data_IF_785957264308
#
_entry.id   IF_785957264308
#
_cell.length_a   1.000
_cell.length_b   1.000
_cell.length_c   1.000
_cell.angle_alpha   90.00
_cell.angle_beta   90.00
_cell.angle_gamma   90.00
#
_symmetry.space_group_name_H-M   'P 1'
#
loop_
_entity.id
_entity.type
_entity.pdbx_description
1 polymer ?
#
# COMPACT_ATOMS: atom_id res chain seq x y z
N UNK A 1 8.52 16.84 6.17
CA UNK A 1 8.74 15.57 5.33
C UNK A 1 9.82 16.16 4.69
N UNK A 2 10.53 14.70 4.98
CA UNK A 2 12.24 14.61 4.50
C UNK A 2 11.93 14.76 2.80
N UNK A 3 12.83 15.52 2.41
CA UNK A 3 12.95 15.50 0.68
C UNK A 3 13.41 14.11 -0.03
N UNK A 4 13.45 13.19 1.02
CA UNK A 4 13.77 12.26 0.63
C UNK A 4 12.97 10.60 -0.33
N UNK A 5 11.44 11.37 -0.05
CA UNK A 5 10.70 10.39 -0.73
C UNK A 5 9.37 11.11 -1.43
N UNK A 6 8.51 10.31 -2.23
CA UNK A 6 7.66 10.85 -3.12
C UNK A 6 6.40 10.10 -3.04
N UNK A 7 5.47 10.99 -3.27
CA UNK A 7 4.20 10.22 -3.22
C UNK A 7 3.92 9.91 -4.49
N UNK A 8 2.90 8.94 -4.75
CA UNK A 8 2.40 8.87 -6.16
C UNK A 8 1.68 7.60 -6.25
N UNK A 9 0.29 7.86 -7.17
CA UNK A 9 -0.69 7.16 -7.27
C UNK A 9 -0.19 6.06 -7.85
N UNK A 10 -1.47 4.75 -7.53
CA UNK A 10 -0.51 3.28 -7.88
C UNK A 10 -0.35 2.89 -9.78
N UNK A 11 0.06 2.69 -10.26
CA UNK A 11 0.28 2.24 -11.31
C UNK A 11 0.64 0.67 -11.39
N UNK A 12 0.82 -0.22 -12.66
CA UNK A 12 1.12 -1.31 -12.59
C UNK A 12 2.56 -1.65 -13.01
N UNK A 13 3.11 -0.66 -12.93
CA UNK A 13 4.95 -1.00 -12.60
C UNK A 13 5.55 -0.99 -11.28
N UNK A 14 4.48 -0.46 -9.95
CA UNK A 14 4.71 -0.75 -8.95
C UNK A 14 4.19 -2.26 -8.32
N UNK A 15 3.74 -2.37 -8.99
CA UNK A 15 2.53 -4.25 -9.07
C UNK A 15 3.76 -5.21 -7.74
N UNK A 16 4.48 -5.32 -8.16
CA UNK A 16 5.56 -6.29 -7.88
C UNK A 16 5.97 -5.16 -6.29
N UNK A 17 6.81 -4.07 -6.29
CA UNK A 17 7.44 -3.72 -5.23
C UNK A 17 6.51 -3.70 -4.55
N UNK A 18 5.15 -3.03 -4.59
CA UNK A 18 3.87 -3.11 -3.44
C UNK A 18 3.08 -4.24 -2.78
N UNK A 19 3.55 -5.37 -3.29
CA UNK A 19 2.97 -6.74 -3.14
C UNK A 19 4.04 -6.94 -2.37
N UNK A 20 5.36 -6.65 -2.77
CA UNK A 20 6.49 -7.55 -1.37
C UNK A 20 6.28 -6.50 -0.56
N UNK A 21 6.15 -5.50 -0.68
CA UNK A 21 6.20 -4.65 1.10
C UNK A 21 5.29 -4.79 1.82
N UNK A 22 3.56 -5.01 1.09
CA UNK A 22 2.91 -5.96 1.71
C UNK A 22 2.57 -6.89 2.53
N UNK A 23 3.51 -7.73 1.83
CA UNK A 23 3.74 -9.21 2.23
C UNK A 23 4.80 -9.37 2.91
N UNK A 24 5.60 -8.43 3.12
CA UNK A 24 7.15 -8.35 4.49
C UNK A 24 6.52 -7.47 5.72
N UNK A 25 5.70 -6.88 5.56
CA UNK A 25 5.16 -5.75 6.73
C UNK A 25 3.91 -6.68 7.29
N UNK A 26 3.60 -7.38 6.56
CA UNK A 26 2.19 -7.70 7.27
C UNK A 26 0.77 -6.40 6.69
N UNK A 27 0.66 -6.43 5.78
CA UNK A 27 -0.44 -5.26 5.03
C UNK A 27 -1.52 -5.51 6.10
N UNK A 28 -2.19 -4.70 6.72
CA UNK A 28 -3.15 -3.91 7.85
C UNK A 28 -4.58 -3.60 6.51
N UNK A 29 -5.59 -4.16 7.00
CA UNK A 29 -6.78 -4.04 6.80
C UNK A 29 -7.89 -3.38 7.51
N UNK A 30 -8.47 -2.35 7.37
CA UNK A 30 -9.89 -1.97 8.28
C UNK A 30 -10.96 -3.18 8.68
N UNK A 31 -11.04 -3.58 7.30
CA UNK A 31 -11.91 -5.10 6.96
C UNK A 31 -11.00 -6.37 6.74
N UNK A 32 -10.59 -6.67 7.91
CA UNK A 32 -10.23 -8.48 7.93
C UNK A 32 -10.56 -9.44 6.82
N UNK A 33 -11.62 -9.40 5.98
CA UNK A 33 -12.61 -10.11 5.18
C UNK A 33 -11.86 -9.62 3.98
N UNK A 34 -11.33 -8.41 3.50
CA UNK A 34 -10.60 -7.80 2.05
C UNK A 34 -9.00 -8.19 2.13
N UNK A 35 -8.64 -8.55 3.34
CA UNK A 35 -6.92 -8.95 3.64
C UNK A 35 -6.78 -10.38 3.90
N UNK A 36 -8.01 -11.05 4.20
CA UNK A 36 -7.78 -12.31 4.16
C UNK A 36 -7.23 -13.37 3.10
N UNK A 37 -7.67 -13.52 2.18
CA UNK A 37 -7.25 -13.98 0.57
C UNK A 37 -6.24 -13.57 0.61
N UNK A 38 -5.75 -12.31 0.49
CA UNK A 38 -4.66 -12.14 -0.07
C UNK A 38 -3.48 -12.22 0.67
N UNK A 39 -3.56 -12.51 1.91
CA UNK A 39 -2.52 -13.15 2.99
C UNK A 39 -1.99 -14.47 2.68
N UNK A 40 -3.28 -15.01 2.08
CA UNK A 40 -3.32 -16.88 2.12
C UNK A 40 -2.78 -17.07 0.96
N UNK A 41 -2.69 -16.22 0.10
CA UNK A 41 -2.27 -16.79 -1.18
C UNK A 41 -0.87 -16.41 -1.50
N UNK A 42 -0.23 -17.47 -3.21
CA UNK A 42 1.05 -17.35 -2.88
C UNK A 42 1.45 -15.61 -3.43
N UNK A 43 3.09 -15.32 -3.54
CA UNK A 43 3.53 -13.97 -3.99
C UNK A 43 2.86 -13.43 -5.36
N UNK A 44 2.99 -14.66 -6.50
CA UNK A 44 2.67 -14.02 -7.91
C UNK A 44 0.77 -13.80 -7.93
N UNK A 45 0.36 -14.59 -6.94
CA UNK A 45 -1.37 -14.16 -6.80
C UNK A 45 -1.54 -13.45 -6.27
N UNK A 46 -0.60 -12.85 -5.59
CA UNK A 46 -0.69 -11.34 -4.50
C UNK A 46 -0.31 -10.17 -5.37
N UNK A 47 0.54 -10.45 -6.61
CA UNK A 47 0.45 -9.18 -7.39
C UNK A 47 -0.80 -9.16 -8.06
N UNK A 48 -1.24 -10.13 -8.70
CA UNK A 48 -2.40 -10.25 -9.36
C UNK A 48 -3.78 -9.89 -8.58
N UNK A 49 -4.12 -10.02 -7.59
CA UNK A 49 -4.60 -9.47 -6.46
C UNK A 49 -4.74 -8.38 -6.29
N UNK A 50 -3.39 -7.83 -6.01
CA UNK A 50 -3.50 -5.95 -5.87
C UNK A 50 -4.10 -5.68 -7.04
N UNK A 51 -3.52 -5.67 -8.11
CA UNK A 51 -3.50 -5.14 -9.81
C UNK A 51 -5.21 -5.31 -10.15
N UNK A 52 -5.99 -6.54 -9.81
CA UNK A 52 -7.21 -6.86 -10.02
C UNK A 52 -8.24 -6.66 -9.29
N UNK A 53 -7.93 -7.24 -8.09
CA UNK A 53 -9.13 -6.56 -6.93
C UNK A 53 -8.86 -5.11 -6.27
N UNK A 54 -7.85 -5.06 -5.22
CA UNK A 54 -7.89 -3.90 -4.63
C UNK A 54 -7.46 -2.41 -5.45
N UNK A 55 -6.74 -3.00 -6.24
CA UNK A 55 -7.45 -1.40 -7.00
C UNK A 55 -8.51 -1.33 -7.61
N UNK A 56 -9.52 -2.21 -7.94
CA UNK A 56 -10.91 -2.01 -8.23
C UNK A 56 -11.77 -1.42 -6.63
N UNK A 57 -11.08 -1.65 -5.96
CA UNK A 57 -12.32 -1.64 -4.52
C UNK A 57 -11.60 0.01 -4.01
N UNK A 58 -10.27 -0.13 -4.47
CA UNK A 58 -9.39 1.21 -3.30
C UNK A 58 -8.55 1.59 -3.96
N UNK A 59 -8.85 3.02 -3.86
CA UNK A 59 -7.35 4.26 -4.58
C UNK A 59 -6.69 3.80 -3.78
N UNK A 60 -5.68 3.83 -4.56
CA UNK A 60 -4.07 3.48 -3.93
C UNK A 60 -3.30 4.61 -4.22
N UNK A 61 -2.00 4.40 -3.14
CA UNK A 61 -1.09 5.97 -2.97
C UNK A 61 0.27 5.02 -2.37
N UNK A 62 1.42 5.31 -2.54
CA UNK A 62 2.57 4.87 -2.79
C UNK A 62 3.59 6.04 -1.86
N UNK A 63 4.24 5.70 -1.48
CA UNK A 63 5.22 6.51 -0.66
C UNK A 63 6.35 5.64 -1.66
N UNK A 64 7.53 6.39 -2.15
CA UNK A 64 8.73 5.27 -2.73
C UNK A 64 10.07 6.58 -2.82
N UNK A 65 10.95 6.20 -3.52
CA UNK A 65 12.12 6.94 -3.26
C UNK A 65 12.11 7.70 -4.57
N UNK A 66 13.24 8.78 -4.44
CA UNK A 66 12.80 9.85 -5.82
C UNK A 66 12.98 8.62 -7.21
N UNK A 67 13.91 8.11 -7.16
CA UNK A 67 14.28 7.55 -8.36
C UNK A 67 13.11 6.26 -8.45
N UNK A 68 12.23 6.14 -7.48
CA UNK A 68 11.24 5.28 -7.82
C UNK A 68 11.66 3.88 -7.38
N UNK A 69 12.87 3.10 -6.60
CA UNK A 69 13.55 2.07 -6.70
C UNK A 69 12.82 1.19 -5.59
N UNK A 70 12.56 2.11 -4.74
CA UNK A 70 11.96 1.56 -3.48
C UNK A 70 11.07 1.94 -3.15
N UNK A 71 9.61 1.20 -2.77
CA UNK A 71 8.54 1.65 -2.00
C UNK A 71 8.21 1.24 -0.48
N UNK A 72 7.86 2.09 0.28
CA UNK A 72 8.49 2.72 1.77
C UNK A 72 7.20 2.09 2.49
N UNK A 73 5.76 2.67 1.81
CA UNK A 73 4.68 3.02 2.38
C UNK A 73 3.46 2.49 1.19
N UNK A 74 2.44 1.45 1.63
CA UNK A 74 1.27 1.55 0.55
C UNK A 74 -0.07 1.36 1.65
N UNK A 75 -0.68 2.92 0.87
CA UNK A 75 -2.04 3.10 1.32
C UNK A 75 -3.38 2.68 0.58
N UNK A 76 -4.32 2.12 0.52
CA UNK A 76 -5.39 2.11 -0.02
C UNK A 76 -6.64 2.96 0.67
N UNK A 77 -7.52 3.38 0.16
CA UNK A 77 -8.73 3.91 0.32
C UNK A 77 -9.81 3.65 -0.26
N UNK A 78 -11.19 2.76 0.46
CA UNK A 78 -12.35 2.47 -0.54
C UNK A 78 -12.87 3.40 -1.18
N UNK A 79 -13.65 3.23 -1.97
CA UNK A 79 -14.11 4.61 -2.94
C UNK A 79 -15.09 5.18 -2.25
N UNK A 80 -16.04 4.15 -1.51
CA UNK A 80 -17.12 5.23 -0.27
C UNK A 80 -16.28 5.86 0.92
N UNK A 81 -14.73 5.82 1.35
CA UNK A 81 -14.13 6.71 2.07
C UNK A 81 -13.91 5.94 3.47
N UNK A 82 -14.51 4.64 3.63
CA UNK A 82 -15.25 4.16 4.89
C UNK A 82 -14.08 3.35 5.32
N UNK A 83 -12.97 2.61 4.75
CA UNK A 83 -12.24 1.73 4.93
C UNK A 83 -10.59 1.85 4.05
N UNK A 84 -9.72 1.89 5.05
CA UNK A 84 -8.49 1.66 4.54
C UNK A 84 -7.60 0.44 4.84
N UNK A 85 -6.51 0.18 3.93
CA UNK A 85 -5.36 -0.72 4.16
C UNK A 85 -4.09 -0.04 4.12
N UNK A 86 -2.79 -0.74 4.75
CA UNK A 86 -1.75 0.24 4.89
C UNK A 86 -0.74 -1.24 5.26
N UNK A 87 0.64 -0.81 4.39
CA UNK A 87 1.79 -1.24 4.82
C UNK A 87 2.79 -0.02 5.03
N UNK A 88 3.60 -0.12 6.03
CA UNK A 88 4.94 0.51 6.26
C UNK A 88 6.03 -0.19 6.07
N UNK A 89 7.03 0.25 5.55
CA UNK A 89 8.56 -0.24 5.68
C UNK A 89 9.04 -0.02 7.48
N UNK A 90 9.57 -1.07 8.14
CA UNK A 90 10.17 -0.83 9.86
C UNK A 90 10.81 0.61 10.05
N UNK A 91 11.36 0.67 8.63
CA UNK A 91 12.13 1.56 8.79
C UNK A 91 12.10 3.40 9.09
N UNK A 92 10.82 3.01 8.10
CA UNK A 92 9.94 4.47 7.98
C UNK A 92 8.35 4.69 9.25
N UNK A 93 8.32 3.89 10.02
CA UNK A 93 7.18 3.70 11.18
C UNK A 93 7.56 4.79 12.06
N UNK A 94 8.55 5.05 12.73
CA UNK A 94 9.18 5.90 13.07
C UNK A 94 8.81 7.45 12.19
N UNK A 95 8.95 7.70 11.12
CA UNK A 95 9.24 8.72 10.55
C UNK A 95 7.62 9.29 10.07
N UNK A 96 6.76 8.12 9.39
CA UNK A 96 5.45 7.97 9.09
C UNK A 96 4.12 7.54 10.08
N UNK A 97 3.00 8.25 10.74
CA UNK A 97 2.36 7.29 10.91
C UNK A 97 1.22 7.30 10.42
N UNK A 98 0.14 6.21 10.69
CA UNK A 98 -1.03 5.76 9.27
C UNK A 98 -2.31 7.28 9.18
N UNK A 99 -1.98 8.43 10.22
CA UNK A 99 -2.75 9.06 9.67
C UNK A 99 -2.39 10.07 8.83
N UNK A 100 -1.07 10.32 9.01
CA UNK A 100 -0.01 11.15 8.00
C UNK A 100 -0.49 10.36 6.35
N UNK A 101 -0.49 9.02 6.47
CA UNK A 101 -0.73 8.39 5.14
C UNK A 101 -2.84 8.13 4.61
N UNK A 102 -3.16 8.45 5.51
CA UNK A 102 -4.59 8.33 5.40
C UNK A 102 -5.46 9.76 4.87
N UNK A 103 -3.90 10.87 5.48
CA UNK A 103 -4.35 12.23 5.09
C UNK A 103 -4.01 12.92 3.70
N UNK A 104 -3.17 11.63 2.49
CA UNK A 104 -2.73 11.62 1.74
C UNK A 104 -3.94 11.55 0.51
N UNK A 105 -5.37 11.30 1.13
CA UNK A 105 -6.37 11.25 0.02
C UNK A 105 -7.16 12.53 0.41
N UNK A 106 -7.30 13.22 0.90
CA UNK A 106 -8.01 14.70 1.63
C UNK A 106 -7.60 15.56 0.90
#
# INVERSE_FOLDING_TARGET
MNDNYKLKDWAPKFNKKGAELMRSMHVHFDNQNDGQEFQQIDFNNQQEFLKNNLTKTYQIKLLTSFNERCVWAVVGKSKDNSKYFWAIDRQFESEISVDQLKKLFS
#
